data_IF_360956029739
#
_entry.id   IF_360956029739
#
_cell.length_a   1.000
_cell.length_b   1.000
_cell.length_c   1.000
_cell.angle_alpha   90.00
_cell.angle_beta   90.00
_cell.angle_gamma   90.00
#
_symmetry.space_group_name_H-M   'P 1'
#
loop_
_entity.id
_entity.type
_entity.pdbx_description
1 polymer ?
#
# COMPACT_ATOMS: atom_id res chain seq x y z
N UNK A 1 10.34 24.98 -6.27
CA UNK A 1 9.99 23.98 -5.15
C UNK A 1 10.67 23.86 -3.89
N UNK A 2 10.36 23.94 -2.41
CA UNK A 2 11.72 23.47 -1.40
C UNK A 2 12.37 22.04 -1.63
N UNK A 3 14.15 22.59 -1.20
CA UNK A 3 14.61 20.73 -1.97
C UNK A 3 14.25 20.08 -0.66
N UNK A 4 13.31 20.44 0.33
CA UNK A 4 12.82 19.49 1.27
C UNK A 4 12.22 19.03 0.84
N UNK A 5 10.85 19.12 0.38
CA UNK A 5 9.40 18.66 -0.16
C UNK A 5 9.92 17.66 -1.17
N UNK A 6 11.47 18.41 -2.07
CA UNK A 6 11.68 16.66 -3.33
C UNK A 6 12.22 16.17 -2.46
N UNK A 7 13.03 15.59 -1.46
CA UNK A 7 13.66 14.89 -0.91
C UNK A 7 12.44 14.13 0.04
N UNK A 8 11.42 14.59 0.02
CA UNK A 8 10.65 13.78 1.42
C UNK A 8 9.27 12.83 0.45
N UNK A 9 9.50 13.68 -0.58
CA UNK A 9 9.08 12.77 -2.25
C UNK A 9 9.65 11.55 -2.38
N UNK A 10 10.86 12.14 -3.32
CA UNK A 10 11.58 10.82 -3.22
C UNK A 10 12.16 9.94 -2.19
N UNK A 11 12.00 10.17 -0.92
CA UNK A 11 11.70 9.51 0.32
C UNK A 11 10.97 7.76 0.36
N UNK A 12 9.89 9.04 -0.06
CA UNK A 12 8.53 8.14 0.23
C UNK A 12 7.94 7.25 -0.79
N UNK A 13 8.55 7.42 -2.08
CA UNK A 13 8.27 6.69 -3.28
C UNK A 13 9.25 5.68 -3.35
N UNK A 14 10.81 6.14 -3.08
CA UNK A 14 11.34 4.73 -3.08
C UNK A 14 11.26 3.67 -1.85
N UNK A 15 10.65 3.90 -0.62
CA UNK A 15 10.14 3.22 0.29
C UNK A 15 9.12 2.07 -0.38
N UNK A 16 8.31 3.41 -0.67
CA UNK A 16 6.88 2.83 -1.12
C UNK A 16 6.74 1.32 -2.26
N UNK A 17 7.68 1.88 -3.20
CA UNK A 17 8.51 0.99 -4.41
C UNK A 17 8.93 -0.47 -3.84
N UNK A 18 9.77 -0.33 -3.11
CA UNK A 18 10.60 -1.31 -1.99
C UNK A 18 9.64 -2.38 -1.17
N UNK A 19 8.58 -1.35 -1.19
CA UNK A 19 7.62 -2.72 -0.01
C UNK A 19 6.41 -3.13 -0.97
N UNK A 20 6.62 -2.98 -1.77
CA UNK A 20 5.57 -3.38 -2.82
C UNK A 20 6.08 -4.34 -3.75
N UNK A 21 7.61 -4.55 -4.14
CA UNK A 21 8.45 -5.23 -4.78
C UNK A 21 8.46 -6.49 -3.57
N UNK A 22 8.85 -5.77 -2.10
CA UNK A 22 8.77 -6.73 -1.12
C UNK A 22 7.69 -7.77 -0.67
N UNK A 23 6.68 -7.22 -0.74
CA UNK A 23 5.43 -7.95 -0.40
C UNK A 23 4.75 -8.50 -1.52
N UNK A 24 4.65 -7.81 -2.50
CA UNK A 24 4.68 -8.81 -4.24
C UNK A 24 5.27 -9.92 -4.55
N UNK A 25 6.92 -9.62 -4.38
CA UNK A 25 7.62 -10.97 -4.48
C UNK A 25 7.63 -11.80 -3.46
N UNK A 26 6.99 -11.66 -2.11
CA UNK A 26 6.97 -12.43 -1.15
C UNK A 26 5.54 -13.37 -1.39
N UNK A 27 4.46 -12.36 -1.82
CA UNK A 27 3.25 -13.01 -2.28
C UNK A 27 3.41 -14.12 -3.82
N UNK A 28 4.29 -13.71 -4.56
CA UNK A 28 4.70 -14.56 -5.83
C UNK A 28 5.40 -15.93 -5.35
N UNK A 29 6.36 -15.71 -4.30
CA UNK A 29 7.20 -16.99 -3.87
C UNK A 29 6.16 -17.79 -2.55
N UNK A 30 5.03 -17.33 -2.53
CA UNK A 30 4.44 -17.79 -1.69
C UNK A 30 3.37 -18.69 -2.57
N UNK A 31 3.01 -18.37 -3.67
CA UNK A 31 2.62 -19.31 -4.77
C UNK A 31 3.55 -20.24 -5.15
N UNK A 32 4.75 -20.37 -5.36
CA UNK A 32 5.55 -21.22 -5.58
C UNK A 32 5.90 -22.59 -4.88
N UNK A 33 5.59 -21.68 -3.09
CA UNK A 33 5.86 -22.48 -1.91
C UNK A 33 4.36 -23.65 -2.43
N UNK A 34 3.02 -23.33 -2.33
CA UNK A 34 1.80 -23.33 -2.81
C UNK A 34 1.61 -24.61 -4.07
N UNK A 35 2.55 -24.43 -5.03
CA UNK A 35 2.59 -25.08 -6.18
C UNK A 35 3.39 -26.94 -5.79
N UNK A 36 4.09 -26.40 -5.17
CA UNK A 36 5.28 -27.33 -4.41
C UNK A 36 6.36 -27.87 -5.84
N UNK A 37 6.01 -27.32 -6.76
CA UNK A 37 7.07 -27.64 -7.90
C UNK A 37 7.40 -26.58 -9.03
N UNK A 38 8.87 -26.26 -9.51
CA UNK A 38 9.58 -27.44 -9.18
C UNK A 38 10.64 -27.85 -8.28
N UNK A 39 11.41 -28.28 -7.73
CA UNK A 39 11.94 -28.32 -6.28
C UNK A 39 13.12 -27.85 -5.99
N UNK A 40 13.90 -26.86 -7.07
CA UNK A 40 15.00 -26.01 -7.11
C UNK A 40 14.29 -25.09 -6.84
N UNK A 41 13.12 -24.36 -7.43
CA UNK A 41 12.46 -23.07 -6.95
C UNK A 41 12.02 -22.94 -5.60
N UNK A 42 11.62 -24.12 -4.92
CA UNK A 42 11.40 -24.24 -3.71
C UNK A 42 11.68 -23.85 -2.36
N UNK A 43 13.17 -24.22 -2.76
CA UNK A 43 14.49 -24.41 -2.41
C UNK A 43 14.58 -22.59 -1.94
N UNK A 44 14.71 -22.02 -3.08
CA UNK A 44 15.49 -20.60 -3.51
C UNK A 44 14.10 -19.43 -2.88
N UNK A 45 12.86 -20.20 -3.00
CA UNK A 45 11.79 -19.44 -2.88
C UNK A 45 11.41 -19.56 -1.57
N UNK A 46 11.79 -20.31 -0.27
CA UNK A 46 12.16 -20.64 1.16
C UNK A 46 12.67 -19.73 1.53
N UNK A 47 14.20 -19.48 0.94
CA UNK A 47 15.24 -18.65 1.59
C UNK A 47 14.93 -17.22 0.89
N UNK A 48 14.53 -16.88 0.16
CA UNK A 48 13.80 -15.38 -0.64
C UNK A 48 12.77 -14.81 0.12
N UNK A 49 12.21 -15.71 0.53
CA UNK A 49 10.85 -15.33 1.28
C UNK A 49 10.52 -14.14 2.22
N UNK A 50 11.77 -15.20 2.85
CA UNK A 50 12.19 -14.15 4.56
C UNK A 50 12.90 -12.67 4.69
N UNK A 51 13.45 -13.07 3.53
CA UNK A 51 14.43 -11.75 3.44
C UNK A 51 13.27 -10.58 2.39
N UNK A 52 12.48 -10.76 1.53
CA UNK A 52 11.64 -9.97 0.67
C UNK A 52 10.62 -9.38 1.97
N UNK A 53 10.37 -10.44 3.07
CA UNK A 53 8.77 -9.91 3.80
C UNK A 53 9.17 -8.63 4.33
N UNK A 54 10.64 -9.23 5.28
CA UNK A 54 11.19 -8.14 6.84
C UNK A 54 12.02 -7.02 5.55
N UNK A 55 12.36 -6.91 4.61
CA UNK A 55 12.48 -5.74 3.84
C UNK A 55 11.10 -5.04 3.11
N UNK A 56 10.38 -5.81 2.79
CA UNK A 56 9.01 -5.17 2.40
C UNK A 56 8.15 -4.38 3.44
N UNK A 57 8.38 -5.36 5.36
CA UNK A 57 7.43 -4.62 5.81
C UNK A 57 8.57 -3.49 6.31
N UNK A 58 9.38 -3.35 6.23
CA UNK A 58 10.64 -1.95 7.19
C UNK A 58 10.25 -1.30 6.09
N UNK A 59 10.56 -1.27 4.95
CA UNK A 59 9.87 -0.16 3.94
C UNK A 59 8.57 0.55 3.77
N UNK A 60 7.77 -0.36 4.19
CA UNK A 60 6.51 0.04 4.37
C UNK A 60 6.01 1.37 5.33
N UNK A 61 6.25 0.77 6.41
CA UNK A 61 6.85 1.52 7.71
C UNK A 61 7.19 3.31 7.13
N UNK A 62 8.57 2.90 6.85
CA UNK A 62 9.49 3.71 6.51
C UNK A 62 8.83 4.57 5.31
N UNK A 63 8.32 3.91 4.71
CA UNK A 63 7.39 4.45 3.45
C UNK A 63 6.22 5.25 3.68
N UNK A 64 5.52 4.82 4.83
CA UNK A 64 3.91 5.49 5.23
C UNK A 64 4.83 7.02 5.96
N UNK A 65 5.65 6.67 6.80
CA UNK A 65 6.58 7.80 7.90
C UNK A 65 6.65 9.12 7.07
N UNK A 66 7.66 8.82 5.74
CA UNK A 66 7.89 9.25 4.97
C UNK A 66 6.94 10.43 4.38
N UNK A 67 5.60 9.55 3.54
CA UNK A 67 4.74 9.75 3.10
C UNK A 67 3.84 10.80 3.57
N UNK A 68 3.68 10.81 4.85
CA UNK A 68 3.60 11.77 6.10
C UNK A 68 4.42 12.97 5.62
N UNK A 69 4.94 12.91 6.26
CA UNK A 69 6.61 13.94 6.23
C UNK A 69 6.29 14.74 5.28
N UNK A 70 6.59 13.94 4.16
CA UNK A 70 5.80 14.76 2.56
C UNK A 70 5.00 15.41 1.88
N UNK A 71 3.52 15.31 2.57
CA UNK A 71 2.55 15.72 2.96
C UNK A 71 2.53 17.04 3.37
N UNK A 72 3.04 17.14 4.79
CA UNK A 72 3.92 18.49 5.47
C UNK A 72 4.45 19.09 4.92
N UNK A 73 5.43 18.83 4.51
CA UNK A 73 6.49 19.52 3.41
C UNK A 73 6.43 19.94 2.68
N UNK A 74 5.19 19.41 1.71
CA UNK A 74 4.00 19.94 0.81
C UNK A 74 3.34 21.15 1.00
N UNK A 75 2.20 20.97 2.46
CA UNK A 75 1.58 21.72 2.85
C UNK A 75 2.47 23.10 3.03
N UNK A 76 3.54 22.93 3.50
CA UNK A 76 4.70 24.32 3.73
C UNK A 76 4.93 24.38 2.46
N UNK A 77 5.36 24.09 1.61
CA UNK A 77 6.09 24.37 0.17
C UNK A 77 5.43 25.15 -0.87
N UNK A 78 3.80 24.97 -0.15
CA UNK A 78 2.56 25.74 -1.78
C UNK A 78 2.30 26.32 -0.94
N UNK A 79 1.49 27.45 -1.43
CA UNK A 79 0.36 28.52 -0.75
C UNK A 79 -1.25 27.51 -0.69
N UNK A 80 -1.89 27.76 0.38
CA UNK A 80 -3.81 27.15 0.07
C UNK A 80 -4.08 27.75 -0.69
N UNK A 81 -3.91 28.91 -1.40
CA UNK A 81 -4.53 29.49 -2.54
C UNK A 81 -4.08 28.62 -4.10
N UNK A 82 -2.79 28.36 -4.05
CA UNK A 82 -2.36 27.02 -5.10
C UNK A 82 -2.97 25.71 -4.52
N UNK A 83 -2.99 25.05 -3.98
CA UNK A 83 -3.35 24.05 -3.34
C UNK A 83 -4.64 23.73 -3.54
N UNK A 84 -5.65 24.78 -2.97
CA UNK A 84 -7.16 24.99 -3.31
C UNK A 84 -7.84 25.55 -4.55
N UNK A 85 -6.56 25.95 -5.34
CA UNK A 85 -7.39 26.69 -6.52
C UNK A 85 -7.39 26.39 -7.49
N UNK A 86 -6.78 24.87 -8.03
CA UNK A 86 -6.87 24.01 -8.73
C UNK A 86 -7.34 22.26 -8.88
N UNK A 87 -8.37 22.81 -9.66
CA UNK A 87 -9.10 20.93 -9.51
C UNK A 87 -7.89 19.63 -9.38
N UNK A 88 -6.89 19.96 -10.00
CA UNK A 88 -5.17 19.21 -10.11
C UNK A 88 -4.71 19.00 -8.99
N UNK A 89 -4.53 20.21 -8.55
CA UNK A 89 -3.77 20.27 -7.21
C UNK A 89 -4.85 19.25 -5.33
N UNK A 90 -6.14 19.94 -5.60
CA UNK A 90 -7.22 19.14 -5.21
C UNK A 90 -7.33 17.53 -5.30
N UNK A 91 -7.18 16.84 -6.35
CA UNK A 91 -7.18 15.76 -6.68
C UNK A 91 -5.87 15.16 -6.60
N UNK A 92 -4.86 15.47 -6.60
CA UNK A 92 -3.45 15.02 -6.11
C UNK A 92 -3.33 14.80 -4.42
N UNK A 93 -4.21 15.94 -3.70
CA UNK A 93 -3.97 16.03 -1.81
C UNK A 93 -5.36 14.48 -1.74
N UNK A 94 -6.37 14.54 -2.19
CA UNK A 94 -7.91 13.28 -2.25
C UNK A 94 -6.61 11.68 -2.40
N UNK A 95 -5.95 11.96 -3.85
CA UNK A 95 -5.45 10.36 -3.91
C UNK A 95 -4.26 10.50 -3.18
N UNK A 96 -3.73 11.20 -2.54
CA UNK A 96 -2.38 11.29 -1.88
C UNK A 96 -3.33 10.91 -0.33
N UNK A 97 -4.05 11.34 0.12
CA UNK A 97 -4.96 10.79 1.66
C UNK A 97 -5.16 9.62 1.23
N UNK A 98 -5.61 8.99 0.13
CA UNK A 98 -6.39 7.78 -0.25
C UNK A 98 -5.20 7.03 -0.43
N UNK A 99 -3.55 7.37 -0.82
CA UNK A 99 -3.07 6.32 -0.75
C UNK A 99 -1.97 5.99 0.79
N UNK A 100 -2.02 7.46 1.71
CA UNK A 100 -1.58 6.85 2.75
C UNK A 100 -2.60 6.35 3.48
N UNK A 101 -3.86 6.26 3.21
CA UNK A 101 -4.51 5.06 3.81
C UNK A 101 -4.35 4.03 3.18
N UNK A 102 -4.83 3.68 2.55
CA UNK A 102 -3.88 2.46 1.77
C UNK A 102 -3.26 1.79 2.48
N UNK A 103 -1.45 2.12 2.81
CA UNK A 103 -0.49 2.10 2.73
C UNK A 103 -0.41 1.41 4.22
N UNK A 104 -1.15 2.72 5.31
CA UNK A 104 -1.19 2.84 6.76
C UNK A 104 -1.91 1.31 6.74
N UNK A 105 -2.69 0.98 6.18
CA UNK A 105 -3.80 -0.14 6.16
C UNK A 105 -3.18 -1.30 5.98
N UNK A 106 -1.98 -1.36 4.94
CA UNK A 106 -0.93 -2.71 4.70
C UNK A 106 -0.57 -2.51 5.53
N UNK A 107 0.31 -1.60 6.69
CA UNK A 107 0.61 -1.86 7.71
C UNK A 107 0.34 -2.72 8.89
N UNK A 108 -0.95 -1.96 9.17
CA UNK A 108 -1.88 -2.85 10.24
C UNK A 108 -2.33 -3.94 9.91
N UNK A 109 -2.74 -3.89 8.93
CA UNK A 109 -2.98 -5.42 8.25
C UNK A 109 -1.72 -6.44 8.81
N UNK A 110 -0.43 -6.41 8.28
CA UNK A 110 0.78 -6.93 8.84
C UNK A 110 1.21 -7.08 10.25
N UNK A 111 1.47 -5.93 10.84
CA UNK A 111 1.13 -5.92 12.16
C UNK A 111 0.37 -6.84 13.02
N UNK A 112 -1.12 -6.72 12.56
CA UNK A 112 -1.98 -7.50 13.28
C UNK A 112 -2.32 -9.17 13.21
N UNK A 113 -1.93 -9.30 11.59
CA UNK A 113 -2.10 -10.69 11.42
C UNK A 113 -0.51 -11.29 10.81
N UNK A 114 -0.05 -10.75 11.25
CA UNK A 114 1.51 -11.80 11.26
C UNK A 114 2.07 -12.18 9.94
N UNK A 115 2.66 -13.68 10.53
CA UNK A 115 3.17 -14.49 9.36
C UNK A 115 1.90 -15.36 8.99
N UNK A 116 0.75 -15.03 10.11
CA UNK A 116 -0.81 -16.21 9.73
C UNK A 116 -1.45 -15.74 8.57
N UNK A 117 -1.14 -13.56 8.15
CA UNK A 117 -1.61 -13.69 6.85
C UNK A 117 -1.41 -14.23 5.27
N UNK A 118 -0.08 -14.94 5.55
CA UNK A 118 0.64 -15.54 4.13
C UNK A 118 -0.61 -17.37 3.94
N UNK A 119 -0.54 -18.00 5.40
CA UNK A 119 -1.14 -19.27 5.34
C UNK A 119 -2.85 -18.85 4.33
N UNK A 120 -3.30 -18.52 4.65
CA UNK A 120 -4.76 -17.89 3.39
C UNK A 120 -4.18 -17.79 2.02
N UNK A 121 -4.01 -18.14 1.15
CA UNK A 121 -4.13 -17.90 -0.28
C UNK A 121 -5.19 -16.35 -0.33
N UNK A 122 -6.19 -16.23 -0.01
CA UNK A 122 -7.65 -15.06 0.08
C UNK A 122 -6.46 -13.77 0.58
N UNK A 123 -6.08 -14.13 1.84
CA UNK A 123 -5.76 -13.15 2.22
C UNK A 123 -4.42 -12.97 2.13
N UNK A 124 -3.30 -13.47 1.58
CA UNK A 124 -1.99 -12.85 1.26
C UNK A 124 -2.48 -12.46 -0.11
N UNK A 125 -3.20 -12.70 -1.32
CA UNK A 125 -3.74 -11.83 -2.40
C UNK A 125 -4.44 -10.74 -2.19
N UNK A 126 -4.96 -10.86 -1.14
CA UNK A 126 -5.88 -8.89 -0.73
C UNK A 126 -5.07 -8.22 -0.42
N UNK A 127 -3.64 -9.02 0.66
CA UNK A 127 -2.95 -8.08 1.33
C UNK A 127 -2.27 -7.41 -0.14
N UNK A 128 -1.49 -8.33 -1.02
CA UNK A 128 -0.63 -8.00 -2.14
C UNK A 128 -1.65 -7.13 -3.22
N UNK A 129 -2.93 -7.43 -3.43
CA UNK A 129 -3.63 -6.41 -3.92
C UNK A 129 -3.89 -5.33 -3.77
N UNK A 130 -3.51 -4.69 -2.13
CA UNK A 130 -3.93 -3.78 -1.91
C UNK A 130 -2.47 -2.48 -1.56
N UNK A 131 -1.11 -3.96 -1.32
CA UNK A 131 -0.12 -2.61 -2.01
C UNK A 131 0.16 -2.43 -3.23
N UNK A 132 -0.79 -3.18 -4.58
CA UNK A 132 -0.80 -2.98 -5.79
C UNK A 132 -1.48 -1.29 -6.18
N UNK A 133 -2.55 -1.63 -5.58
CA UNK A 133 -3.88 -0.29 -5.62
C UNK A 133 -2.78 0.91 -5.06
N UNK A 134 -1.95 0.60 -3.91
CA UNK A 134 -1.25 1.81 -3.15
C UNK A 134 -0.24 1.80 -3.79
N UNK A 135 0.54 1.32 -5.06
CA UNK A 135 1.47 1.45 -5.54
C UNK A 135 1.17 2.82 -6.49
N UNK A 136 -0.14 2.07 -7.50
CA UNK A 136 -0.45 2.64 -8.36
C UNK A 136 -1.08 4.40 -8.18
N UNK A 137 -1.52 4.22 -6.87
CA UNK A 137 -2.29 5.77 -6.54
C UNK A 137 -1.04 6.16 -6.40
N UNK A 138 -0.08 6.15 -6.00
CA UNK A 138 1.59 6.78 -5.54
C UNK A 138 2.03 7.16 -6.99
N UNK A 139 1.84 6.25 -8.10
CA UNK A 139 2.50 6.64 -9.18
C UNK A 139 1.62 7.94 -9.80
N UNK A 140 0.27 7.30 -9.60
CA UNK A 140 -0.81 8.74 -10.30
C UNK A 140 -0.31 10.12 -9.38
N UNK A 141 -0.40 10.05 -8.12
CA UNK A 141 -0.09 11.63 -7.47
C UNK A 141 1.35 12.00 -7.84
N UNK A 142 2.15 10.89 -7.57
CA UNK A 142 3.31 11.37 -8.67
C UNK A 142 3.55 12.16 -9.90
N UNK A 143 2.63 11.66 -10.92
CA UNK A 143 2.55 12.14 -11.82
C UNK A 143 1.49 13.36 -12.11
N UNK A 144 0.95 13.46 -11.41
CA UNK A 144 0.14 14.79 -10.99
C UNK A 144 1.16 15.97 -10.38
N UNK A 145 1.85 15.55 -9.60
CA UNK A 145 3.00 16.58 -8.80
C UNK A 145 3.92 17.07 -10.33
N UNK A 146 4.54 15.89 -10.84
CA UNK A 146 5.10 16.37 -11.68
C UNK A 146 4.69 17.29 -12.86
N UNK A 147 3.60 16.52 -13.41
CA UNK A 147 2.56 17.63 -14.70
C UNK A 147 2.65 19.08 -13.69
N UNK A 148 2.02 19.35 -12.48
CA UNK A 148 1.14 20.85 -11.69
C UNK A 148 3.26 21.45 -12.42
N UNK A 149 4.53 20.90 -12.03
CA UNK A 149 5.51 21.48 -12.09
C UNK A 149 6.18 21.43 -13.25
N UNK A 150 6.40 20.77 -13.77
CA UNK A 150 6.85 20.55 -15.57
C UNK A 150 6.24 20.75 -16.75
N UNK A 151 5.12 20.52 -15.99
CA UNK A 151 3.82 20.59 -17.36
C UNK A 151 3.83 18.99 -18.28
N UNK A 152 4.89 17.82 -18.03
CA UNK A 152 4.89 16.78 -18.32
C UNK A 152 4.63 15.68 -17.71
N UNK A 153 4.33 14.89 -17.63
CA UNK A 153 5.20 13.37 -16.52
C UNK A 153 4.63 12.21 -17.72
N UNK A 154 6.09 11.28 -17.29
CA UNK A 154 6.15 10.09 -18.38
C UNK A 154 4.87 9.01 -17.44
N UNK A 155 4.31 9.53 -15.99
CA UNK A 155 3.32 8.61 -16.13
C UNK A 155 2.20 8.86 -16.21
N UNK A 156 1.74 10.04 -17.59
CA UNK A 156 0.69 10.81 -17.48
C UNK A 156 -0.19 9.26 -18.57
N UNK A 157 0.33 8.58 -19.09
CA UNK A 157 -0.68 7.15 -19.39
C UNK A 157 -1.31 6.34 -18.51
N UNK A 158 -0.93 6.72 -17.05
CA UNK A 158 -1.64 5.99 -16.23
C UNK A 158 -3.43 6.15 -15.64
N UNK A 159 -3.25 7.88 -16.37
CA UNK A 159 -4.50 8.37 -16.30
C UNK A 159 -5.38 8.27 -17.94
N UNK A 160 -5.04 8.14 -18.81
CA UNK A 160 -5.56 7.02 -19.52
C UNK A 160 -5.97 5.98 -19.35
N UNK A 161 -4.93 5.25 -19.21
CA UNK A 161 -5.64 3.69 -19.01
C UNK A 161 -6.27 3.47 -18.29
N UNK A 162 -6.37 4.63 -16.89
CA UNK A 162 -7.77 4.57 -15.96
C UNK A 162 -9.03 5.20 -16.31
N UNK A 163 -8.97 6.17 -17.66
CA UNK A 163 -10.27 6.49 -18.11
C UNK A 163 -10.37 7.93 -17.13
N UNK A 164 -9.26 8.90 -16.64
CA UNK A 164 -9.84 10.01 -15.28
C UNK A 164 -8.73 10.70 -16.14
N UNK A 165 -9.74 12.06 -16.30
CA UNK A 165 -9.22 13.52 -16.72
C UNK A 165 -8.35 14.74 -15.53
N UNK A 166 -7.56 14.48 -14.97
CA UNK A 166 -6.70 15.32 -14.10
C UNK A 166 -7.26 16.79 -13.94
N UNK A 167 -7.55 16.91 -14.41
CA UNK A 167 -8.35 18.62 -14.49
C UNK A 167 -9.41 18.98 -14.17
N UNK A 168 -9.90 17.82 -14.42
CA UNK A 168 -11.67 17.84 -13.48
C UNK A 168 -11.56 17.57 -12.39
N UNK A 169 -12.16 17.99 -11.55
CA UNK A 169 -12.47 17.47 -10.08
C UNK A 169 -12.75 16.20 -9.81
N UNK A 170 -12.25 15.32 -9.08
CA UNK A 170 -12.68 14.08 -8.55
C UNK A 170 -13.47 14.11 -7.36
N UNK A 171 -13.58 15.63 -6.74
CA UNK A 171 -14.43 15.96 -5.54
C UNK A 171 -15.90 15.69 -6.13
N UNK A 172 -16.48 14.38 -5.68
CA UNK A 172 -17.82 14.04 -5.91
C UNK A 172 -18.84 15.29 -5.68
N UNK A 173 -19.78 15.25 -5.61
CA UNK A 173 -20.80 16.86 -5.00
C UNK A 173 -21.07 16.43 -3.89
N UNK A 174 -21.50 16.99 -2.75
CA UNK A 174 -21.24 16.94 -1.28
C UNK A 174 -22.50 15.88 -0.84
N UNK A 175 -23.50 15.79 -1.45
CA UNK A 175 -24.51 14.38 -1.11
C UNK A 175 -24.01 13.52 -1.68
N UNK A 176 -23.00 13.09 -2.88
CA UNK A 176 -22.23 11.79 -3.53
C UNK A 176 -21.23 11.29 -2.43
N UNK A 177 -20.68 12.72 -1.80
CA UNK A 177 -19.69 11.84 -0.58
C UNK A 177 -20.06 11.32 0.27
N UNK A 178 -21.49 12.23 0.77
CA UNK A 178 -21.97 12.00 2.01
C UNK A 178 -22.93 10.67 1.99
N UNK A 179 -23.13 10.42 0.66
CA UNK A 179 -23.65 8.95 0.87
C UNK A 179 -22.69 7.50 0.40
N UNK A 180 -21.67 7.56 -0.11
CA UNK A 180 -20.81 7.13 0.03
C UNK A 180 -19.99 6.64 1.50
N UNK A 181 -20.02 7.89 2.19
CA UNK A 181 -19.34 7.50 3.56
C UNK A 181 -20.48 6.50 4.09
N UNK A 182 -21.95 6.91 4.02
CA UNK A 182 -22.39 6.11 4.81
C UNK A 182 -22.65 4.95 4.58
N UNK A 183 -22.86 4.53 2.79
CA UNK A 183 -22.75 3.33 2.57
C UNK A 183 -21.10 2.56 3.29
N UNK A 184 -20.29 3.01 3.24
CA UNK A 184 -19.36 2.43 3.44
C UNK A 184 -18.91 2.34 5.12
N UNK A 185 -19.63 3.09 5.65
CA UNK A 185 -20.06 2.53 7.28
C UNK A 185 -20.66 1.68 7.55
N UNK A 186 -21.64 1.62 6.46
CA UNK A 186 -22.95 0.44 6.96
C UNK A 186 -22.36 -0.94 6.64
N UNK A 187 -21.28 -0.62 5.53
CA UNK A 187 -20.58 -1.99 4.94
C UNK A 187 -19.59 -2.55 5.65
N UNK A 188 -18.77 -1.61 6.55
CA UNK A 188 -17.55 -1.29 7.88
C UNK A 188 -18.63 -2.34 8.96
N UNK A 189 -19.78 -2.09 9.05
CA UNK A 189 -20.46 -2.53 10.63
C UNK A 189 -20.88 -3.75 10.14
N UNK A 190 -21.46 -3.68 8.87
CA UNK A 190 -22.55 -5.46 8.60
C UNK A 190 -21.34 -5.95 8.77
N UNK A 191 -20.09 -6.28 7.79
CA UNK A 191 -18.69 -6.55 7.90
C UNK A 191 -18.62 -7.57 8.84
N UNK A 192 -18.03 -6.44 9.82
CA UNK A 192 -17.50 -6.65 11.44
C UNK A 192 -18.55 -7.36 12.11
N UNK A 193 -19.69 -6.96 11.91
CA UNK A 193 -20.93 -7.74 12.80
C UNK A 193 -20.75 -9.26 12.29
N UNK A 194 -21.24 -9.27 10.90
CA UNK A 194 -20.81 -10.91 10.42
C UNK A 194 -19.64 -11.74 10.76
N UNK A 195 -18.46 -10.52 10.66
CA UNK A 195 -17.23 -10.94 11.08
C UNK A 195 -17.43 -11.80 13.05
N UNK A 196 -17.88 -11.22 13.78
CA UNK A 196 -18.01 -11.57 15.21
C UNK A 196 -18.93 -12.39 15.36
N UNK A 197 -20.28 -12.34 14.71
CA UNK A 197 -21.49 -13.54 14.73
C UNK A 197 -20.57 -15.16 14.08
N UNK A 198 -19.98 -15.12 13.08
CA UNK A 198 -19.39 -16.21 12.64
C UNK A 198 -17.81 -16.48 13.36
N UNK A 199 -17.74 -15.94 14.20
CA UNK A 199 -16.50 -16.44 15.64
C UNK A 199 -15.01 -16.07 15.10
N UNK A 200 -14.93 -15.42 14.02
CA UNK A 200 -14.11 -15.67 13.31
C UNK A 200 -12.77 -14.13 13.93
N UNK A 201 -13.38 -13.54 15.32
CA UNK A 201 -12.85 -12.91 15.91
C UNK A 201 -11.74 -13.46 16.94
N UNK A 202 -12.31 -14.72 17.20
CA UNK A 202 -11.74 -15.69 17.96
C UNK A 202 -10.60 -16.86 17.14
N UNK A 203 -10.75 -16.98 16.26
CA UNK A 203 -9.06 -17.62 15.47
C UNK A 203 -7.69 -17.69 16.00
N UNK A 204 -7.18 -18.09 16.65
CA UNK A 204 -5.80 -18.04 16.40
C UNK A 204 -5.24 -18.34 15.18
N UNK A 205 -4.16 -17.78 14.80
CA UNK A 205 -3.76 -18.29 13.18
C UNK A 205 -2.72 -19.26 13.86
N UNK A 206 -2.92 -20.55 13.23
CA UNK A 206 -1.57 -21.56 14.16
C UNK A 206 -0.63 -21.53 12.87
N UNK A 207 0.31 -21.68 13.34
CA UNK A 207 1.93 -22.16 12.94
C UNK A 207 1.61 -22.71 11.42
N UNK A 208 2.23 -22.26 10.35
CA UNK A 208 1.98 -22.49 8.87
C UNK A 208 3.05 -23.83 8.92
N UNK A 209 3.83 -24.30 9.55
CA UNK A 209 4.45 -25.32 10.06
C UNK A 209 4.35 -26.15 10.79
N UNK A 210 3.43 -26.40 11.41
CA UNK A 210 3.45 -27.67 12.77
C UNK A 210 4.29 -27.47 13.92
N UNK A 211 5.48 -26.48 13.68
CA UNK A 211 6.33 -26.30 14.70
C UNK A 211 6.53 -24.30 15.01
N UNK A 212 5.81 -24.50 15.65
CA UNK A 212 5.87 -22.76 16.85
C UNK A 212 7.28 -22.98 17.48
N UNK A 213 8.70 -23.07 16.48
CA UNK A 213 9.68 -23.32 16.67
C UNK A 213 10.39 -21.85 15.79
N UNK A 214 10.07 -20.76 17.02
CA UNK A 214 12.15 -20.17 16.85
C UNK A 214 12.76 -20.20 15.59
N UNK A 215 12.88 -19.29 14.37
CA UNK A 215 13.62 -19.30 13.56
C UNK A 215 13.30 -19.90 12.74
N UNK A 216 12.62 -19.31 11.85
CA UNK A 216 13.25 -19.57 10.05
C UNK A 216 14.07 -18.50 9.39
N UNK A 217 15.18 -17.95 10.47
CA UNK A 217 16.33 -17.36 10.22
C UNK A 217 17.18 -18.26 9.41
N UNK A 218 18.14 -17.86 8.39
CA UNK A 218 18.87 -18.50 8.27
C UNK A 218 19.56 -18.61 9.07
N UNK A 219 19.95 -19.71 9.63
CA UNK A 219 21.53 -19.25 10.70
C UNK A 219 22.32 -19.65 10.14
N UNK A 220 23.38 -18.26 10.39
CA UNK A 220 24.74 -18.08 9.87
C UNK A 220 25.46 -19.16 10.62
N UNK A 221 26.02 -20.21 10.38
CA UNK A 221 26.97 -21.03 10.80
C UNK A 221 28.50 -20.47 11.28
N UNK A 222 28.71 -19.69 12.28
CA UNK A 222 29.93 -19.36 13.01
C UNK A 222 30.58 -20.36 12.72
#
# INVERSE_FOLDING_TARGET
MSSLHTMTAELHTGFLVLAFIGIGGTFLLQIVCWLERPKFLLNFARKTRGYLEAAGIVAALLGVVALLLSAITGSIAWSTDMLLGSPEAMNKIVMTAAATTIWAGAVFIRLRFGRGLWTCPAMAGLYAGLSLIGIVLIGITGSMGAHITTGESLLDFLWDLLGFDPSQSMMASDQTAIIIVVISAIIIVGCSLIAIRSGLSKQSFRCETGTCSYWDEPRIRD
#
